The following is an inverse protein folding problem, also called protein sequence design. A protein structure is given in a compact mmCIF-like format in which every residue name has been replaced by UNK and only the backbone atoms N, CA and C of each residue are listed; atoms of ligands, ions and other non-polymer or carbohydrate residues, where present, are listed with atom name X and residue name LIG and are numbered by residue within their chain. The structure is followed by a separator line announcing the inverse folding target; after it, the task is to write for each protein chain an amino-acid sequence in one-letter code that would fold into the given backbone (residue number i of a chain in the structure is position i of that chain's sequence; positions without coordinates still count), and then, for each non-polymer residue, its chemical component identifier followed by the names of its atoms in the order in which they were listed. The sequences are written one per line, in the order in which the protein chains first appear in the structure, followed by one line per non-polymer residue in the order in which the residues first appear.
data_IF_872406441390
#
_entry.id   IF_872406441390
#
_cell.length_a   1.000
_cell.length_b   1.000
_cell.length_c   1.000
_cell.angle_alpha   90.00
_cell.angle_beta   90.00
_cell.angle_gamma   90.00
#
_symmetry.space_group_name_H-M   'P 1'
#
loop_
_entity.id
_entity.type
_entity.pdbx_description
1 polymer ?
#
# COMPACT_ATOMS: atom_id res chain seq x y z
N UNK A 1 -12.82 18.93 -13.34
CA UNK A 1 -11.80 18.48 -12.15
C UNK A 1 -12.55 17.60 -10.90
N UNK A 2 -11.93 16.24 -11.60
CA UNK A 2 -12.35 15.33 -10.60
C UNK A 2 -11.69 15.71 -9.15
N UNK A 3 -12.77 14.44 -8.27
CA UNK A 3 -12.26 14.38 -6.61
C UNK A 3 -10.70 14.14 -6.60
N UNK A 4 -10.15 13.35 -7.37
CA UNK A 4 -8.79 12.95 -7.60
C UNK A 4 -7.94 13.84 -7.95
N UNK A 5 -8.55 14.99 -8.93
CA UNK A 5 -7.20 16.05 -9.24
C UNK A 5 -7.25 16.77 -7.94
N UNK A 6 -8.46 16.97 -6.93
CA UNK A 6 -8.32 17.61 -5.74
C UNK A 6 -6.92 17.11 -4.81
N UNK A 7 -7.05 15.89 -4.55
CA UNK A 7 -6.32 15.14 -3.82
C UNK A 7 -4.88 14.84 -4.78
N UNK A 8 -4.30 15.23 -6.03
CA UNK A 8 -3.07 15.42 -6.42
C UNK A 8 -3.04 16.96 -5.66
N UNK A 9 -3.50 17.81 -5.84
CA UNK A 9 -2.88 19.47 -5.46
C UNK A 9 -2.74 19.28 -3.54
N UNK A 10 -3.34 18.98 -2.97
CA UNK A 10 -3.24 17.94 -1.71
C UNK A 10 -1.89 17.57 -1.32
N UNK A 11 -1.63 16.46 -1.81
CA UNK A 11 -0.62 15.15 -1.87
C UNK A 11 0.60 15.67 -1.95
N UNK A 12 0.48 16.92 -3.23
CA UNK A 12 1.70 17.10 -4.16
C UNK A 12 2.91 17.75 -3.01
N UNK A 13 2.90 18.56 -2.07
CA UNK A 13 3.98 18.81 -1.20
C UNK A 13 4.86 17.32 -0.42
N UNK A 14 4.28 16.53 -0.11
CA UNK A 14 4.43 15.31 0.23
C UNK A 14 5.20 14.42 -1.20
N UNK A 15 4.19 14.22 -2.12
CA UNK A 15 5.11 13.61 -2.97
C UNK A 15 6.06 14.38 -3.43
N UNK A 16 6.51 15.32 -3.59
CA UNK A 16 8.07 16.30 -3.59
C UNK A 16 8.74 16.13 -2.62
N UNK A 17 8.42 15.85 -1.64
CA UNK A 17 9.32 15.80 0.01
C UNK A 17 9.67 13.76 -0.34
N UNK A 18 8.63 13.28 -0.84
CA UNK A 18 9.31 12.05 -0.94
C UNK A 18 10.29 11.49 -2.10
N UNK A 19 9.63 11.97 -3.15
CA UNK A 19 10.81 11.71 -4.88
C UNK A 19 12.29 12.60 -4.18
N UNK A 20 12.64 13.85 -3.91
CA UNK A 20 13.64 14.76 -3.19
C UNK A 20 14.23 13.92 -2.13
N UNK A 21 13.91 12.84 -1.49
CA UNK A 21 14.22 12.21 0.02
C UNK A 21 15.81 11.80 -0.77
N UNK A 22 16.72 11.68 0.40
CA UNK A 22 18.20 11.56 -0.08
C UNK A 22 18.32 9.78 -0.06
N UNK A 23 17.13 8.91 0.58
CA UNK A 23 16.96 7.34 0.82
C UNK A 23 16.95 7.41 -0.48
N UNK A 24 15.84 8.19 -1.29
CA UNK A 24 15.18 7.75 -3.23
C UNK A 24 16.21 7.99 -3.85
N UNK A 25 17.00 8.96 -3.74
CA UNK A 25 18.09 9.15 -4.25
C UNK A 25 19.32 8.44 -4.54
N UNK A 26 19.66 8.50 -3.41
CA UNK A 26 20.22 7.44 -3.40
C UNK A 26 19.92 5.86 -4.03
N UNK A 27 18.50 5.24 -3.46
CA UNK A 27 18.58 4.06 -4.33
C UNK A 27 18.67 4.09 -6.20
N UNK A 28 18.10 5.36 -6.40
CA UNK A 28 18.01 5.35 -7.57
C UNK A 28 19.54 5.67 -8.85
N UNK A 29 20.14 6.42 -7.65
CA UNK A 29 21.50 5.86 -8.01
C UNK A 29 22.76 5.29 -8.42
N UNK A 30 21.88 3.88 -6.93
CA UNK A 30 23.00 3.41 -6.72
C UNK A 30 23.84 3.39 -5.62
N UNK A 31 23.53 4.29 -4.75
CA UNK A 31 24.95 4.99 -3.49
C UNK A 31 24.34 4.71 -2.73
N UNK A 32 23.68 4.22 -2.09
CA UNK A 32 22.81 3.76 -0.75
C UNK A 32 24.41 2.89 0.16
N UNK A 33 24.39 3.12 1.22
CA UNK A 33 24.76 2.10 1.99
C UNK A 33 23.73 0.75 1.94
N UNK A 34 24.69 -0.20 2.44
CA UNK A 34 24.11 -1.80 2.61
C UNK A 34 22.96 -1.79 3.47
N UNK A 35 23.14 -1.36 5.11
CA UNK A 35 22.52 -1.34 5.67
C UNK A 35 21.12 -0.64 5.72
N UNK A 36 21.08 0.72 5.60
CA UNK A 36 19.30 1.12 4.83
C UNK A 36 18.57 0.66 4.18
N UNK A 37 19.09 0.17 3.17
CA UNK A 37 18.68 -0.63 2.00
C UNK A 37 17.81 -2.04 2.97
N UNK A 38 18.99 -2.40 3.50
CA UNK A 38 18.28 -4.02 3.85
C UNK A 38 17.31 -3.96 5.23
N UNK A 39 17.43 -2.87 5.52
CA UNK A 39 16.49 -2.10 7.01
C UNK A 39 15.30 -2.05 5.90
N UNK A 40 14.82 -0.96 5.01
CA UNK A 40 14.26 -0.63 4.33
C UNK A 40 13.03 -1.94 3.37
N UNK A 41 13.55 -2.88 2.90
CA UNK A 41 13.32 -3.99 2.11
C UNK A 41 12.81 -4.52 3.46
N UNK A 42 13.24 -5.23 4.45
CA UNK A 42 12.29 -5.54 5.51
C UNK A 42 11.55 -5.31 6.19
N UNK A 43 11.39 -4.04 6.21
CA UNK A 43 10.45 -3.04 6.62
C UNK A 43 9.09 -2.88 5.31
N UNK A 44 9.52 -2.93 4.22
CA UNK A 44 8.68 -3.20 3.16
C UNK A 44 7.95 -4.18 2.76
N UNK A 45 8.29 -5.19 3.74
CA UNK A 45 8.11 -6.88 3.54
C UNK A 45 6.79 -6.81 4.21
N UNK A 46 6.88 -6.11 5.95
CA UNK A 46 6.04 -6.02 6.46
C UNK A 46 4.44 -5.07 5.75
N UNK A 47 5.23 -3.93 5.35
CA UNK A 47 4.25 -3.05 4.86
C UNK A 47 2.96 -3.73 4.10
N UNK A 48 3.78 -4.65 2.95
CA UNK A 48 2.87 -5.25 1.35
C UNK A 48 1.92 -6.06 2.74
N UNK A 49 2.58 -7.28 3.49
CA UNK A 49 1.68 -7.88 4.71
C UNK A 49 0.35 -7.07 5.16
N UNK A 50 0.38 -6.01 5.25
CA UNK A 50 -0.31 -4.86 6.17
C UNK A 50 -1.21 -4.71 5.30
N UNK A 51 -0.77 -4.25 4.05
CA UNK A 51 -1.36 -3.17 2.46
C UNK A 51 -2.41 -4.18 2.00
N UNK A 52 -1.96 -5.67 1.94
CA UNK A 52 -2.78 -7.19 1.45
C UNK A 52 -3.87 -6.61 1.99
N UNK A 53 -4.03 -7.20 3.44
CA UNK A 53 -4.88 -6.83 4.33
C UNK A 53 -5.80 -6.15 4.33
N UNK A 54 -5.58 -4.92 3.98
CA UNK A 54 -6.07 -3.78 4.02
C UNK A 54 -6.85 -3.60 2.57
N UNK A 55 -6.67 -4.21 2.23
CA UNK A 55 -7.38 -4.34 0.31
C UNK A 55 -8.51 -5.78 0.26
N UNK A 56 -7.85 -6.93 1.34
CA UNK A 56 -9.00 -7.79 1.31
C UNK A 56 -10.02 -7.37 2.08
N UNK A 57 -10.44 -5.97 2.54
CA UNK A 57 -11.70 -5.51 3.36
C UNK A 57 -12.53 -4.89 2.29
N UNK A 58 -11.92 -4.43 0.81
CA UNK A 58 -12.58 -3.85 0.01
C UNK A 58 -13.74 -4.82 -0.84
N UNK A 59 -13.60 -6.07 -1.53
CA UNK A 59 -14.56 -6.80 -1.57
C UNK A 59 -15.95 -6.69 -0.91
N UNK A 60 -15.84 -6.58 0.67
CA UNK A 60 -16.74 -6.89 1.62
C UNK A 60 -17.23 -5.69 2.18
N UNK A 61 -16.77 -4.72 1.33
CA UNK A 61 -17.59 -3.41 1.16
C UNK A 61 -17.94 -2.64 -0.24
N UNK A 62 -17.73 -3.43 -1.35
CA UNK A 62 -18.27 -2.93 -2.30
C UNK A 62 -19.60 -2.89 -2.69
N UNK A 63 -19.78 -2.11 -3.67
CA UNK A 63 -21.78 -2.02 -3.97
C UNK A 63 -22.08 -2.93 -4.77
N UNK A 64 -21.23 -3.44 -5.36
CA UNK A 64 -21.71 -4.43 -6.76
C UNK A 64 -20.43 -5.63 -6.87
N UNK A 65 -21.01 -6.77 -7.69
CA UNK A 65 -20.38 -7.76 -7.91
C UNK A 65 -19.23 -7.22 -8.65
N UNK A 66 -18.89 -6.04 -9.78
CA UNK A 66 -17.95 -5.83 -10.71
C UNK A 66 -16.99 -5.21 -9.76
N UNK A 67 -17.19 -4.16 -9.15
CA UNK A 67 -16.09 -3.89 -7.65
C UNK A 67 -15.86 -4.39 -6.73
N UNK A 68 -16.71 -5.46 -6.32
CA UNK A 68 -16.20 -6.71 -5.26
C UNK A 68 -15.28 -7.51 -6.10
N UNK A 69 -15.22 -7.99 -7.50
CA UNK A 69 -14.00 -8.60 -8.25
C UNK A 69 -12.90 -7.76 -8.36
N UNK A 70 -12.83 -6.65 -8.69
CA UNK A 70 -11.91 -5.60 -8.49
C UNK A 70 -11.06 -5.50 -7.30
N UNK A 71 -12.19 -5.14 -6.12
CA UNK A 71 -11.42 -5.45 -5.43
C UNK A 71 -10.74 -6.00 -4.47
N UNK A 72 -11.08 -8.05 -5.16
CA UNK A 72 -10.85 -9.23 -4.76
C UNK A 72 -9.18 -9.02 -5.65
N UNK A 73 -8.86 -8.47 -6.59
CA UNK A 73 -7.77 -8.73 -7.57
C UNK A 73 -6.43 -8.10 -6.73
N UNK A 74 -6.70 -7.02 -5.81
CA UNK A 74 -5.92 -6.56 -5.48
C UNK A 74 -5.10 -6.70 -4.52
N UNK A 75 -5.37 -7.54 -3.20
CA UNK A 75 -4.88 -8.14 -2.12
C UNK A 75 -3.88 -9.72 -2.68
N UNK A 76 -4.70 -9.75 -4.01
CA UNK A 76 -4.52 -11.31 -4.72
C UNK A 76 -3.32 -10.78 -5.24
N UNK A 77 -3.10 -9.82 -6.32
CA UNK A 77 -1.88 -9.26 -6.91
C UNK A 77 -0.73 -9.00 -6.01
N UNK A 78 -0.97 -8.32 -4.99
CA UNK A 78 -0.04 -8.32 -3.70
C UNK A 78 0.64 -9.48 -3.03
N UNK A 79 -0.25 -10.41 -3.09
CA UNK A 79 -0.07 -11.74 -1.97
C UNK A 79 1.04 -12.27 -2.98
N UNK A 80 0.39 -13.14 -4.66
CA UNK A 80 1.07 -13.59 -5.40
C UNK A 80 1.75 -13.24 -6.61
N UNK A 81 2.38 -11.80 -6.41
CA UNK A 81 2.78 -11.14 -7.70
C UNK A 81 4.26 -10.29 -6.88
N UNK A 82 3.24 -8.96 -5.77
CA UNK A 82 4.06 -8.52 -5.44
C UNK A 82 5.18 -8.87 -4.76
N UNK A 83 4.95 -9.84 -3.49
CA UNK A 83 6.09 -10.42 -2.54
C UNK A 83 6.71 -11.29 -3.21
N UNK A 84 6.19 -12.01 -4.26
CA UNK A 84 7.21 -12.96 -5.09
C UNK A 84 8.59 -11.90 -5.74
N UNK A 85 7.99 -10.51 -6.38
CA UNK A 85 9.22 -9.80 -6.19
C UNK A 85 9.88 -9.11 -5.29
N UNK A 86 9.45 -8.98 -4.31
CA UNK A 86 10.28 -8.35 -3.34
C UNK A 86 11.30 -9.51 -2.72
N UNK A 87 10.57 -10.60 -2.71
CA UNK A 87 11.56 -11.77 -2.45
C UNK A 87 12.71 -11.67 -2.90
N UNK A 88 12.55 -11.55 -4.31
CA UNK A 88 13.47 -11.94 -5.23
C UNK A 88 14.30 -10.62 -4.78
N UNK A 89 13.80 -9.41 -5.02
CA UNK A 89 14.64 -8.39 -4.48
C UNK A 89 15.54 -8.11 -3.81
N UNK A 90 14.91 -9.06 -2.30
CA UNK A 90 15.40 -8.85 -1.00
C UNK A 90 16.73 -10.03 -1.19
N UNK A 91 16.42 -10.99 -2.01
CA UNK A 91 17.47 -12.09 -1.97
C UNK A 91 18.39 -11.72 -2.96
N UNK A 92 18.31 -10.65 -3.90
CA UNK A 92 19.23 -9.73 -4.54
C UNK A 92 20.48 -8.93 -3.33
N UNK A 93 19.52 -8.37 -2.85
CA UNK A 93 20.29 -7.02 -2.24
C UNK A 93 20.86 -7.84 -0.44
N UNK A 94 20.83 -9.81 -0.48
CA UNK A 94 21.56 -10.48 0.72
C UNK A 94 20.41 -11.05 1.88
N UNK A 95 19.04 -10.22 1.39
CA UNK A 95 18.39 -10.85 2.76
C UNK A 95 18.02 -11.94 2.36
N UNK A 96 17.54 -13.11 3.15
CA UNK A 96 16.54 -14.15 3.10
C UNK A 96 15.26 -14.30 3.45
N UNK A 97 14.73 -14.98 3.16
CA UNK A 97 13.21 -15.00 3.21
C UNK A 97 13.21 -15.24 4.93
N UNK A 98 14.17 -16.03 5.43
CA UNK A 98 13.80 -16.16 7.17
C UNK A 98 14.27 -14.70 7.83
N UNK A 99 15.00 -13.74 7.05
CA UNK A 99 15.32 -12.68 7.62
C UNK A 99 13.87 -11.60 7.85
N UNK A 100 13.38 -11.81 6.33
CA UNK A 100 12.02 -11.25 6.17
C UNK A 100 11.24 -11.15 7.42
N UNK A 101 11.30 -12.71 7.42
CA UNK A 101 9.74 -13.03 8.35
C UNK A 101 10.86 -12.66 9.98
N UNK A 102 11.61 -13.06 9.78
CA UNK A 102 12.22 -12.50 11.47
C UNK A 102 11.81 -10.79 11.72
N UNK A 103 12.14 -10.89 10.75
CA UNK A 103 12.22 -8.94 11.03
C UNK A 103 10.61 -8.56 11.39
N UNK A 104 9.69 -9.13 10.40
CA UNK A 104 8.54 -9.08 10.90
C UNK A 104 7.77 -8.99 12.11
N UNK A 105 8.00 -9.55 13.20
CA UNK A 105 8.01 -9.74 14.76
C UNK A 105 9.15 -8.58 15.21
N UNK A 106 9.90 -7.91 14.65
CA UNK A 106 11.04 -6.77 15.63
C UNK A 106 10.67 -5.61 15.78
N UNK A 107 9.20 -4.99 15.08
CA UNK A 107 8.78 -3.60 15.49
C UNK A 107 8.39 -3.41 16.59
N UNK A 108 9.24 -2.28 17.36
CA UNK A 108 8.34 -1.97 19.13
C UNK A 108 7.24 -1.82 18.84
N UNK A 109 7.10 -2.54 20.16
CA UNK A 109 5.17 -2.00 20.57
C UNK A 109 4.60 -0.66 20.39
N UNK A 110 5.08 0.28 20.32
CA UNK A 110 5.04 1.90 20.09
C UNK A 110 4.69 1.89 18.54
N UNK A 111 5.45 1.57 17.83
CA UNK A 111 5.55 0.95 16.52
C UNK A 111 4.30 0.40 15.88
N UNK A 112 4.11 -0.58 16.40
CA UNK A 112 3.10 -1.67 16.31
C UNK A 112 1.94 -1.18 16.21
N UNK A 113 1.75 -0.57 17.52
CA UNK A 113 0.26 0.41 17.73
C UNK A 113 -0.19 1.48 16.95
N UNK A 114 1.17 2.35 16.69
CA UNK A 114 0.95 3.25 15.62
C UNK A 114 0.81 2.96 14.38
N UNK A 115 1.12 2.08 13.67
CA UNK A 115 1.07 0.87 12.59
C UNK A 115 -0.71 0.13 12.73
N UNK A 116 -1.33 -0.14 13.19
CA UNK A 116 -2.20 -0.56 13.91
C UNK A 116 -2.91 0.46 13.54
N UNK A 117 -2.67 2.10 14.26
CA UNK A 117 -3.83 2.83 14.33
C UNK A 117 -3.90 3.85 12.66
N UNK A 118 -2.60 3.49 12.19
CA UNK A 118 -2.52 4.36 10.85
C UNK A 118 -3.57 3.56 9.64
N UNK A 119 -3.29 2.29 10.03
CA UNK A 119 -3.54 1.32 9.11
C UNK A 119 -5.50 1.69 9.31
N UNK A 120 -5.49 1.05 10.40
CA UNK A 120 -7.24 1.27 10.98
C UNK A 120 -7.87 2.56 10.41
N UNK A 121 -6.92 3.74 10.70
CA UNK A 121 -7.31 4.89 9.96
C UNK A 121 -7.47 5.17 8.63
N UNK A 122 -6.56 4.79 8.17
CA UNK A 122 -6.24 4.49 6.28
C UNK A 122 -7.73 3.55 5.93
N UNK A 123 -8.11 2.43 6.34
CA UNK A 123 -9.22 1.60 6.45
C UNK A 123 -10.35 2.12 6.47
N UNK A 124 -10.56 3.23 7.49
CA UNK A 124 -11.99 3.70 7.88
C UNK A 124 -12.11 4.70 6.83
N UNK A 125 -10.57 5.44 6.77
CA UNK A 125 -11.08 7.19 5.67
C UNK A 125 -11.41 6.10 4.04
N UNK A 126 -10.98 5.23 3.63
CA UNK A 126 -10.64 4.54 2.15
C UNK A 126 -12.22 3.97 2.18
N UNK A 127 -12.79 3.12 3.51
CA UNK A 127 -14.46 2.93 3.57
C UNK A 127 -15.71 3.80 3.25
N UNK A 128 -14.84 5.13 4.27
CA UNK A 128 -15.70 6.42 4.17
C UNK A 128 -15.42 6.76 2.49
N UNK A 129 -14.38 7.04 2.14
CA UNK A 129 -14.27 7.92 0.52
C UNK A 129 -15.39 7.01 -0.01
N UNK A 130 -14.91 5.61 -0.41
CA UNK A 130 -15.68 4.51 -0.88
C UNK A 130 -17.23 4.71 -1.27
N UNK A 131 -17.77 4.62 0.33
CA UNK A 131 -18.96 5.15 0.48
C UNK A 131 -19.38 6.46 0.22
N UNK A 132 -18.77 7.32 0.34
CA UNK A 132 -19.26 9.18 -0.27
C UNK A 132 -19.03 9.04 -1.71
N UNK A 133 -18.01 8.29 -2.20
CA UNK A 133 -17.66 8.39 -4.38
C UNK A 133 -19.08 7.64 -4.36
N UNK A 134 -19.23 6.64 -3.95
CA UNK A 134 -20.65 6.12 -4.01
C UNK A 134 -21.96 6.34 -4.43
N UNK A 135 -22.08 7.44 -3.26
CA UNK A 135 -23.30 8.08 -2.91
C UNK A 135 -23.37 9.22 -4.00
N UNK A 136 -21.82 9.83 -4.36
CA UNK A 136 -21.29 11.38 -5.14
C UNK A 136 -21.87 10.28 -7.12
N UNK A 137 -21.68 9.34 -6.58
CA UNK A 137 -21.60 9.03 -8.51
C UNK A 137 -23.02 8.58 -8.38
N UNK A 138 -24.12 8.32 -8.22
CA UNK A 138 -25.57 8.74 -8.51
C UNK A 138 -26.16 7.97 -9.67
N UNK A 139 -25.44 6.41 -9.59
CA UNK A 139 -26.18 5.48 -10.65
C UNK A 139 -27.09 4.73 -10.29
N UNK A 140 -28.39 4.91 -11.03
CA UNK A 140 -29.01 3.95 -11.17
C UNK A 140 -28.60 3.15 -12.34
N UNK A 141 -29.43 1.53 -12.13
CA UNK A 141 -28.63 0.45 -13.03
C UNK A 141 -28.98 0.65 -14.32
N UNK A 142 -28.15 1.15 -15.23
CA UNK A 142 -28.40 1.40 -16.27
C UNK A 142 -27.55 1.60 -17.40
N UNK A 143 -26.80 2.81 -17.25
CA UNK A 143 -25.94 3.30 -17.90
C UNK A 143 -24.12 4.17 -17.26
N UNK A 144 -23.47 3.33 -17.58
CA UNK A 144 -21.92 3.84 -17.77
C UNK A 144 -20.98 2.68 -18.23
N UNK A 145 -20.48 2.80 -19.61
CA UNK A 145 -19.70 1.74 -20.14
C UNK A 145 -18.45 2.80 -19.89
N UNK A 146 -17.62 1.61 -19.27
CA UNK A 146 -16.13 1.82 -19.41
C UNK A 146 -15.33 0.32 -20.12
#
# INVERSE_FOLDING_TARGET
MGFTDGLEEVAEPVWRAIVDHLMVAAFGEGTSDEAPLRHWIGQDYRYLIAYARVFAHGPAKAPDLEQMGAFAELPRSTIDTEMDLHRAYAADAGVSERELDREGAAASRRRRDRLDRLFGRTVRLEAAFLNDAHLAAGTGPGDRRW
#
